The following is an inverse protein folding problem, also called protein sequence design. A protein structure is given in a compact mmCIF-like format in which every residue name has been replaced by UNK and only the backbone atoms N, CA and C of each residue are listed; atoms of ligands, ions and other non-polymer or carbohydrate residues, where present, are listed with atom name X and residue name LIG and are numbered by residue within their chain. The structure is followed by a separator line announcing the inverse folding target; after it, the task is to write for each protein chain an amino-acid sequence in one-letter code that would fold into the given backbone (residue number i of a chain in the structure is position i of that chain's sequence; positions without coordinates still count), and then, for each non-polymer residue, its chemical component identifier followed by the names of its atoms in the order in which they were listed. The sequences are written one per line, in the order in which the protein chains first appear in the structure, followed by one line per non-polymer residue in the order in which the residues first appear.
data_IF_705994203586
#
_entry.id   IF_705994203586
#
_cell.length_a   1.000
_cell.length_b   1.000
_cell.length_c   1.000
_cell.angle_alpha   90.00
_cell.angle_beta   90.00
_cell.angle_gamma   90.00
#
_symmetry.space_group_name_H-M   'P 1'
#
loop_
_entity.id
_entity.type
_entity.pdbx_description
1 polymer ?
#
# COMPACT_ATOMS: atom_id res chain seq x y z
N UNK A 1 5.03 16.51 -16.15
CA UNK A 1 3.76 16.41 -15.54
C UNK A 1 2.78 17.22 -15.45
N UNK A 2 1.41 16.98 -15.44
CA UNK A 2 0.20 17.45 -15.61
C UNK A 2 -0.39 17.81 -13.89
N UNK A 3 -1.54 18.88 -13.66
CA UNK A 3 -1.71 18.62 -11.93
C UNK A 3 -2.35 17.27 -11.27
N UNK A 4 -2.86 16.29 -12.25
CA UNK A 4 -3.23 15.43 -11.47
C UNK A 4 -1.81 14.44 -11.33
N UNK A 5 -1.28 14.29 -12.33
CA UNK A 5 0.46 13.52 -12.33
C UNK A 5 1.18 13.86 -10.95
N UNK A 6 1.22 15.20 -10.69
CA UNK A 6 1.52 16.13 -9.36
C UNK A 6 1.38 15.44 -8.19
N UNK A 7 -0.17 15.60 -8.08
CA UNK A 7 -0.56 15.20 -6.50
C UNK A 7 -0.58 13.37 -6.76
N UNK A 8 -0.77 12.52 -7.30
CA UNK A 8 -0.36 11.49 -7.52
C UNK A 8 1.04 11.21 -6.88
N UNK A 9 1.91 12.19 -7.76
CA UNK A 9 3.38 11.88 -7.29
C UNK A 9 3.39 12.06 -5.40
N UNK A 10 3.14 13.21 -5.58
CA UNK A 10 2.94 13.53 -4.12
C UNK A 10 2.50 12.85 -2.96
N UNK A 11 1.30 12.41 -2.96
CA UNK A 11 0.62 11.35 -2.47
C UNK A 11 1.20 9.64 -2.35
N UNK A 12 1.32 9.39 -3.78
CA UNK A 12 1.97 8.14 -3.74
C UNK A 12 3.39 8.08 -2.74
N UNK A 13 4.30 8.86 -3.46
CA UNK A 13 5.90 8.73 -2.73
C UNK A 13 5.50 9.29 -1.25
N UNK A 14 4.73 10.03 -0.67
CA UNK A 14 4.60 10.89 0.03
C UNK A 14 4.51 9.40 1.02
N UNK A 15 3.21 8.44 0.86
CA UNK A 15 2.61 8.08 1.66
C UNK A 15 3.99 6.72 1.84
N UNK A 16 4.55 6.34 0.72
CA UNK A 16 5.66 5.30 0.52
C UNK A 16 6.25 5.65 1.76
N UNK A 17 7.30 6.56 1.90
CA UNK A 17 7.83 7.43 2.22
C UNK A 17 7.75 7.45 3.87
N UNK A 18 6.29 7.51 4.64
CA UNK A 18 5.98 7.81 5.87
C UNK A 18 5.88 6.23 6.29
N UNK A 19 5.49 4.90 5.15
CA UNK A 19 5.98 3.89 5.74
C UNK A 19 6.81 3.15 5.69
N UNK A 20 8.34 4.37 5.11
CA UNK A 20 9.77 3.34 5.01
C UNK A 20 9.85 2.98 3.80
N UNK A 21 9.13 3.34 2.95
CA UNK A 21 9.49 3.16 1.30
C UNK A 21 10.17 4.12 1.20
N UNK A 22 10.97 3.29 -0.04
CA UNK A 22 12.53 3.95 -0.88
C UNK A 22 11.82 3.37 -2.13
N UNK A 23 11.50 4.27 -2.65
CA UNK A 23 11.83 4.30 -4.36
C UNK A 23 13.29 4.35 -5.32
N UNK A 24 13.93 4.46 -4.54
CA UNK A 24 15.44 4.10 -5.36
C UNK A 24 15.37 2.17 -5.06
N UNK A 25 15.34 2.17 -3.80
CA UNK A 25 15.55 0.55 -3.38
C UNK A 25 14.91 0.14 -4.53
N UNK A 26 15.58 -1.40 -4.43
CA UNK A 26 15.11 -2.31 -5.26
C UNK A 26 14.19 -3.10 -4.75
N UNK A 27 13.18 -3.46 -5.45
CA UNK A 27 12.30 -4.12 -5.50
C UNK A 27 12.23 -5.36 -4.42
N UNK A 28 11.98 -6.38 -3.76
CA UNK A 28 11.91 -7.72 -2.74
C UNK A 28 13.10 -7.12 -1.21
N UNK A 29 13.62 -6.27 -0.80
CA UNK A 29 14.10 -5.85 -0.04
C UNK A 29 13.43 -5.23 1.93
N UNK A 30 12.17 -6.09 1.41
CA UNK A 30 11.23 -5.77 3.27
C UNK A 30 10.73 -4.72 2.86
N UNK A 31 10.24 -3.61 2.12
CA UNK A 31 9.62 -2.43 2.83
C UNK A 31 8.34 -1.98 1.62
N UNK A 32 7.72 -1.65 2.00
CA UNK A 32 6.19 -1.05 1.30
C UNK A 32 7.27 -0.21 0.30
N UNK A 33 6.97 -0.48 -1.05
CA UNK A 33 7.83 0.40 -2.55
C UNK A 33 6.93 0.48 -3.14
N UNK A 34 6.44 2.18 -3.31
CA UNK A 34 6.10 2.87 -4.61
C UNK A 34 6.91 2.93 -6.30
N UNK A 35 7.21 0.82 -6.47
CA UNK A 35 8.06 0.88 -7.24
C UNK A 35 7.17 1.82 -8.93
N UNK A 36 7.11 2.87 -8.90
CA UNK A 36 6.93 3.37 -10.12
C UNK A 36 7.57 5.11 -10.45
N UNK A 37 8.23 4.91 -10.32
CA UNK A 37 8.70 6.67 -10.21
C UNK A 37 10.07 6.66 -11.48
N UNK A 38 9.59 6.56 -12.73
CA UNK A 38 10.51 5.85 -13.98
C UNK A 38 10.20 7.14 -15.25
N UNK A 39 9.85 8.04 -14.64
CA UNK A 39 9.47 9.34 -15.68
C UNK A 39 10.68 10.45 -16.20
N UNK A 40 11.92 10.36 -15.68
CA UNK A 40 12.89 11.71 -15.78
C UNK A 40 12.49 12.35 -15.04
N UNK A 41 11.22 12.35 -14.15
CA UNK A 41 10.82 13.96 -13.93
C UNK A 41 11.61 13.65 -12.08
N UNK A 42 11.78 15.06 -12.03
CA UNK A 42 12.61 15.34 -10.58
C UNK A 42 11.56 14.83 -9.56
N UNK A 43 12.55 13.86 -8.22
CA UNK A 43 11.74 13.67 -6.98
C UNK A 43 10.89 14.63 -6.89
N UNK A 44 9.59 14.38 -5.99
CA UNK A 44 8.45 15.47 -5.25
C UNK A 44 9.31 15.98 -4.28
N UNK A 45 8.84 16.77 -3.92
CA UNK A 45 9.17 17.53 -2.33
C UNK A 45 9.07 16.71 -0.81
N UNK A 46 8.06 16.03 -1.34
CA UNK A 46 7.42 15.02 -0.38
C UNK A 46 8.92 13.72 -0.20
N UNK A 47 9.07 13.44 -1.43
CA UNK A 47 10.85 12.50 -0.85
C UNK A 47 11.67 13.17 -0.69
N UNK A 48 12.44 14.30 -1.28
CA UNK A 48 13.50 14.76 -1.46
C UNK A 48 13.83 15.94 0.18
N UNK A 49 12.21 15.85 1.00
CA UNK A 49 12.14 16.31 1.96
C UNK A 49 13.27 15.88 3.61
N UNK A 50 13.52 16.64 4.33
CA UNK A 50 14.97 16.03 4.82
C UNK A 50 14.98 14.93 6.27
N UNK A 51 12.88 14.97 6.24
CA UNK A 51 12.69 14.41 7.60
C UNK A 51 12.69 12.73 6.57
N UNK A 52 11.78 12.95 5.29
CA UNK A 52 11.70 11.23 4.44
C UNK A 52 13.24 10.60 4.51
N UNK A 53 13.98 11.25 4.26
CA UNK A 53 15.34 10.29 4.10
C UNK A 53 15.86 9.61 5.23
N UNK A 54 15.29 10.50 6.26
CA UNK A 54 15.46 9.96 7.77
C UNK A 54 14.17 8.59 8.12
N UNK A 55 12.93 8.83 7.48
CA UNK A 55 11.68 8.13 7.38
C UNK A 55 12.19 6.94 6.83
N UNK A 56 12.50 6.91 6.02
CA UNK A 56 13.24 6.08 4.45
C UNK A 56 14.65 4.91 5.44
N UNK A 57 14.74 5.58 6.35
CA UNK A 57 16.21 4.57 6.29
C UNK A 57 15.86 4.24 7.96
N UNK A 58 15.00 4.26 8.55
CA UNK A 58 14.59 3.66 9.67
C UNK A 58 13.54 2.69 9.21
N UNK A 59 12.49 2.52 8.58
CA UNK A 59 12.01 1.58 8.35
C UNK A 59 9.95 2.52 8.40
N UNK A 60 10.57 3.93 8.50
CA UNK A 60 8.98 4.28 8.63
C UNK A 60 8.43 4.63 9.91
N UNK A 61 7.00 4.55 9.88
CA UNK A 61 6.52 4.60 10.94
C UNK A 61 6.21 3.57 12.32
N UNK A 62 6.29 2.14 11.30
CA UNK A 62 6.71 1.06 11.98
C UNK A 62 8.35 0.62 12.33
N UNK A 63 9.37 1.14 12.16
CA UNK A 63 10.81 1.02 12.63
C UNK A 63 10.99 0.84 13.91
N UNK A 64 11.58 0.31 14.14
CA UNK A 64 12.61 -0.07 15.82
C UNK A 64 12.90 1.08 16.55
N UNK A 65 13.14 1.84 15.41
CA UNK A 65 13.91 2.97 16.29
C UNK A 65 13.71 4.63 15.73
N UNK A 66 12.13 4.58 15.23
CA UNK A 66 11.58 6.06 14.71
C UNK A 66 12.12 6.75 15.02
N UNK A 67 12.30 7.87 14.70
CA UNK A 67 12.27 9.47 15.78
C UNK A 67 10.97 10.21 15.65
N UNK A 68 9.93 10.09 16.92
CA UNK A 68 9.26 10.91 16.79
C UNK A 68 9.02 12.56 15.94
N UNK A 69 9.74 13.25 16.42
CA UNK A 69 10.30 14.55 16.40
C UNK A 69 10.39 14.51 14.83
N UNK A 70 11.30 13.50 14.01
CA UNK A 70 11.44 13.54 12.73
C UNK A 70 10.16 13.25 11.87
N UNK A 71 8.96 12.27 12.42
CA UNK A 71 8.02 11.99 12.12
C UNK A 71 7.16 13.56 12.05
N UNK A 72 7.02 14.26 13.47
CA UNK A 72 6.60 15.61 13.15
C UNK A 72 7.04 16.44 12.50
N UNK A 73 7.70 16.56 12.07
CA UNK A 73 8.78 17.50 11.08
C UNK A 73 8.12 17.45 9.81
N UNK A 74 7.98 15.75 9.49
CA UNK A 74 7.33 15.47 8.10
C UNK A 74 6.19 16.12 7.95
N UNK A 75 5.08 15.48 9.19
CA UNK A 75 3.72 15.46 9.26
C UNK A 75 3.26 17.02 9.16
N UNK A 76 4.18 17.91 9.83
CA UNK A 76 3.88 19.15 9.64
C UNK A 76 4.31 20.10 8.37
N UNK A 77 5.28 19.61 7.59
CA UNK A 77 5.56 20.28 6.33
C UNK A 77 5.23 19.70 5.32
N UNK A 78 5.20 18.46 5.04
CA UNK A 78 4.35 18.05 4.13
C UNK A 78 2.17 17.21 4.28
N UNK A 79 2.02 18.06 3.34
CA UNK A 79 0.51 17.92 3.60
C UNK A 79 -0.15 16.76 2.52
N UNK A 80 0.46 15.37 3.03
CA UNK A 80 -0.36 14.32 2.54
C UNK A 80 -1.57 14.18 1.76
N UNK A 81 -2.72 14.64 2.84
CA UNK A 81 -4.07 15.27 3.24
C UNK A 81 -4.50 15.79 1.82
N UNK A 82 -4.10 17.21 1.35
CA UNK A 82 -3.92 17.98 0.42
C UNK A 82 -3.63 17.37 -0.86
N UNK A 83 -2.44 16.34 -1.11
CA UNK A 83 -2.12 15.77 -2.09
C UNK A 83 -3.11 14.66 -2.55
N UNK A 84 -3.76 13.86 -1.63
CA UNK A 84 -5.01 12.96 -1.57
C UNK A 84 -6.28 13.53 -2.63
N UNK A 85 -6.36 14.93 -1.61
CA UNK A 85 -7.96 15.53 -1.97
C UNK A 85 -7.95 15.50 -3.74
N UNK A 86 -6.54 16.42 -3.57
CA UNK A 86 -6.12 16.83 -5.06
C UNK A 86 -6.13 15.65 -6.52
N UNK A 87 -6.23 14.42 -5.68
CA UNK A 87 -6.51 13.46 -6.67
C UNK A 87 -7.53 13.04 -7.43
N UNK A 88 -8.19 13.64 -6.33
CA UNK A 88 -10.05 13.39 -6.49
C UNK A 88 -10.53 14.68 -7.37
N UNK A 89 -10.15 15.81 -6.80
CA UNK A 89 -10.41 16.84 -7.54
C UNK A 89 -9.95 16.92 -9.22
N UNK A 90 -9.03 16.93 -9.53
CA UNK A 90 -8.86 16.47 -10.79
C UNK A 90 -9.52 15.56 -11.73
N UNK A 91 -9.50 13.93 -10.73
CA UNK A 91 -10.00 12.90 -11.05
C UNK A 91 -11.74 13.18 -11.97
N UNK A 92 -12.48 14.43 -10.86
CA UNK A 92 -13.57 15.27 -10.87
C UNK A 92 -13.65 15.72 -12.66
N UNK A 93 -12.41 16.30 -12.65
CA UNK A 93 -12.55 16.92 -14.37
C UNK A 93 -12.33 15.88 -15.53
N UNK A 94 -11.92 14.28 -15.44
CA UNK A 94 -11.32 13.45 -16.35
C UNK A 94 -12.83 12.76 -16.88
N UNK A 95 -12.95 12.24 -17.83
CA UNK A 95 -13.85 11.35 -18.26
C UNK A 95 -13.08 9.96 -18.84
N UNK A 96 -13.82 8.98 -18.96
CA UNK A 96 -13.09 7.50 -19.01
C UNK A 96 -13.04 6.95 -17.73
N UNK A 97 -12.01 5.54 -18.17
CA UNK A 97 -11.58 4.68 -17.02
C UNK A 97 -10.49 5.04 -16.30
N UNK A 98 -9.81 6.40 -16.59
CA UNK A 98 -9.11 7.23 -15.79
C UNK A 98 -9.53 7.43 -14.66
N UNK A 99 -10.97 7.91 -14.96
CA UNK A 99 -11.25 8.85 -13.53
C UNK A 99 -11.79 7.72 -12.47
N UNK A 100 -11.97 6.77 -12.36
CA UNK A 100 -12.63 6.06 -11.14
C UNK A 100 -11.57 5.19 -10.46
N UNK A 101 -10.25 4.91 -11.80
CA UNK A 101 -9.24 4.84 -11.32
C UNK A 101 -8.35 5.74 -10.29
N UNK A 102 -7.93 6.63 -10.66
CA UNK A 102 -7.79 7.98 -9.73
C UNK A 102 -8.46 8.02 -8.32
N UNK A 103 -9.98 8.01 -8.39
CA UNK A 103 -10.52 7.97 -7.28
C UNK A 103 -10.11 7.23 -6.47
N UNK A 104 -10.52 5.65 -7.16
CA UNK A 104 -9.82 4.53 -6.24
C UNK A 104 -8.56 4.62 -5.64
N UNK A 105 -7.21 4.74 -6.43
CA UNK A 105 -5.90 4.95 -6.26
C UNK A 105 -5.78 6.00 -4.68
N UNK A 106 -6.62 7.55 -4.76
CA UNK A 106 -6.93 8.09 -3.64
C UNK A 106 -7.51 8.08 -2.52
N UNK A 107 -8.94 6.75 -2.35
CA UNK A 107 -9.56 6.23 -1.36
C UNK A 107 -7.95 5.14 -0.98
N UNK A 108 -7.52 4.42 -1.53
CA UNK A 108 -6.42 3.10 -1.01
C UNK A 108 -5.55 4.35 -0.50
N UNK A 109 -4.83 5.33 -0.70
CA UNK A 109 -4.13 6.55 0.21
C UNK A 109 -4.47 7.36 1.26
N UNK A 110 -5.63 6.99 0.82
CA UNK A 110 -6.39 8.04 1.80
C UNK A 110 -6.62 6.88 3.26
N UNK A 111 -6.48 5.72 3.08
CA UNK A 111 -6.83 4.64 4.23
C UNK A 111 -5.58 4.74 4.57
N UNK A 112 -4.48 4.53 3.90
CA UNK A 112 -2.85 4.29 3.85
C UNK A 112 -2.62 5.17 5.16
N UNK A 113 -3.07 6.71 4.86
CA UNK A 113 -2.38 7.66 5.45
C UNK A 113 -3.48 7.31 7.01
N UNK A 114 -4.65 7.05 6.66
CA UNK A 114 -5.30 7.21 8.54
C UNK A 114 -4.73 6.39 9.16
N UNK A 115 -4.43 5.14 8.40
CA UNK A 115 -3.46 3.58 9.27
C UNK A 115 -2.41 4.27 9.40
N UNK A 116 -1.79 5.20 9.32
CA UNK A 116 -0.77 5.72 9.53
C UNK A 116 -0.65 6.64 10.94
N UNK A 117 -1.59 7.46 10.80
CA UNK A 117 -2.20 8.47 11.74
C UNK A 117 -2.75 7.46 13.03
N UNK A 118 -3.75 6.80 12.84
CA UNK A 118 -3.87 5.19 14.25
C UNK A 118 -2.67 4.90 14.51
N UNK A 119 -1.53 4.13 13.45
CA UNK A 119 -0.57 3.93 14.34
C UNK A 119 0.46 4.90 15.08
N UNK A 120 0.36 6.11 14.71
CA UNK A 120 0.82 6.85 15.91
C UNK A 120 0.27 7.71 16.82
N UNK A 121 -1.16 6.98 16.80
CA UNK A 121 -1.96 7.43 18.07
C UNK A 121 -2.45 8.83 17.96
N UNK A 122 -2.45 9.20 16.72
CA UNK A 122 -3.39 10.74 16.03
C UNK A 122 -4.39 10.83 15.30
N UNK A 123 -4.84 9.30 14.98
CA UNK A 123 -6.31 8.88 14.38
C UNK A 123 -7.04 8.04 14.78
N UNK A 124 -7.88 8.29 14.14
CA UNK A 124 -9.31 7.20 14.72
C UNK A 124 -8.64 5.88 14.27
N UNK A 125 -9.40 4.79 14.98
CA UNK A 125 -9.29 3.43 14.47
C UNK A 125 -9.53 2.99 12.79
N UNK A 126 -8.57 2.68 12.26
CA UNK A 126 -9.03 2.04 10.71
C UNK A 126 -9.95 0.90 10.62
N UNK A 127 -10.69 0.71 10.46
CA UNK A 127 -11.73 -0.56 10.40
C UNK A 127 -11.50 -2.03 9.57
N UNK A 128 -11.57 -2.87 9.66
CA UNK A 128 -10.96 -3.90 8.71
C UNK A 128 -11.58 -4.09 7.27
N UNK A 129 -12.66 -3.67 7.38
CA UNK A 129 -13.57 -3.56 6.27
C UNK A 129 -13.14 -2.34 5.27
N UNK A 130 -13.20 -1.21 5.64
CA UNK A 130 -12.58 -0.48 5.04
C UNK A 130 -10.79 -0.36 4.62
N UNK A 131 -9.91 -1.16 5.07
CA UNK A 131 -9.09 -1.92 4.62
C UNK A 131 -8.97 -2.40 3.43
N UNK A 132 -10.07 -3.41 3.39
CA UNK A 132 -9.91 -4.46 2.73
C UNK A 132 -11.30 -4.12 1.26
N UNK A 133 -11.82 -2.93 1.62
CA UNK A 133 -12.41 -2.45 0.48
C UNK A 133 -11.69 -1.63 -0.22
N UNK A 134 -10.65 -0.66 0.70
CA UNK A 134 -9.71 0.19 -0.06
C UNK A 134 -8.78 -0.71 -0.76
N UNK A 135 -8.36 -2.00 -0.73
CA UNK A 135 -7.00 -2.71 -1.48
C UNK A 135 -7.65 -3.35 -2.59
N UNK A 136 -8.95 -3.96 -2.20
CA UNK A 136 -10.10 -4.90 -3.38
C UNK A 136 -11.09 -4.26 -4.01
N UNK A 137 -11.51 -3.20 -3.74
CA UNK A 137 -12.86 -2.33 -4.28
C UNK A 137 -13.90 -2.99 -3.70
N UNK A 138 -14.25 -4.48 -2.87
CA UNK A 138 -15.23 -5.09 -2.16
C UNK A 138 -15.10 -5.10 -0.85
N UNK A 139 -16.37 -5.01 0.01
CA UNK A 139 -16.31 -5.51 0.96
C UNK A 139 -15.78 -6.70 1.47
N UNK A 140 -15.42 -7.27 2.79
CA UNK A 140 -14.53 -8.31 3.22
C UNK A 140 -15.90 -9.53 3.02
N UNK A 141 -15.69 -10.52 2.16
CA UNK A 141 -16.59 -11.58 2.35
C UNK A 141 -15.29 -13.13 3.02
N UNK A 142 -16.61 -14.28 4.12
CA UNK A 142 -15.93 -15.24 3.99
C UNK A 142 -14.84 -15.63 2.99
N UNK A 143 -13.60 -16.60 3.31
CA UNK A 143 -12.99 -17.26 1.82
C UNK A 143 -14.05 -18.53 1.78
N UNK A 144 -14.12 -18.81 0.21
CA UNK A 144 -14.67 -20.64 -0.03
C UNK A 144 -13.61 -21.16 -0.88
N UNK A 145 -12.49 -21.73 -0.17
CA UNK A 145 -11.64 -22.44 -0.66
C UNK A 145 -11.82 -23.84 -1.26
N UNK A 146 -13.06 -24.74 -0.81
CA UNK A 146 -13.22 -25.77 -1.12
C UNK A 146 -12.40 -26.38 -2.43
N UNK A 147 -13.20 -25.66 -3.49
CA UNK A 147 -13.23 -26.14 -5.15
C UNK A 147 -11.31 -25.94 -5.14
N UNK A 148 -10.58 -25.20 -4.88
CA UNK A 148 -8.97 -24.67 -4.59
C UNK A 148 -8.91 -25.78 -4.06
N UNK A 149 -8.97 -26.35 -2.75
CA UNK A 149 -8.71 -27.53 -1.95
C UNK A 149 -8.98 -28.70 -2.71
N UNK A 150 -9.69 -28.96 -3.47
CA UNK A 150 -10.01 -30.52 -4.18
C UNK A 150 -9.69 -30.41 -5.24
N UNK A 151 -9.53 -29.25 -6.04
CA UNK A 151 -8.32 -29.09 -7.00
C UNK A 151 -6.51 -29.36 -6.82
N UNK A 152 -6.44 -29.02 -5.77
CA UNK A 152 -5.17 -29.15 -5.40
C UNK A 152 -4.57 -30.82 -4.90
N UNK A 153 -5.73 -31.09 -3.90
CA UNK A 153 -5.78 -32.78 -4.06
C UNK A 153 -5.77 -33.43 -5.19
N UNK A 154 -6.52 -33.18 -6.41
CA UNK A 154 -6.43 -33.72 -7.37
C UNK A 154 -4.99 -33.77 -7.96
N UNK A 155 -4.53 -32.59 -8.35
CA UNK A 155 -3.42 -32.67 -8.95
C UNK A 155 -2.59 -33.55 -8.00
N UNK A 156 -2.25 -33.56 -6.78
CA UNK A 156 -0.95 -34.10 -5.81
C UNK A 156 -1.42 -35.61 -6.07
N UNK A 157 -2.65 -36.57 -5.83
CA UNK A 157 -3.34 -37.58 -6.11
C UNK A 157 -2.54 -37.88 -7.56
N UNK A 158 -2.73 -37.09 -8.64
CA UNK A 158 -1.85 -37.28 -9.90
C UNK A 158 -0.81 -37.71 -10.03
N UNK A 159 -0.29 -36.78 -9.37
CA UNK A 159 1.59 -37.10 -8.66
C UNK A 159 2.40 -37.90 -8.03
N UNK A 160 1.32 -38.73 -7.80
CA UNK A 160 1.42 -40.01 -6.72
C UNK A 160 1.38 -39.85 -5.14
N UNK A 161 1.09 -38.12 -4.78
CA UNK A 161 1.16 -38.07 -3.68
C UNK A 161 -0.36 -38.30 -2.76
N UNK A 162 -0.62 -38.68 -1.29
CA UNK A 162 -1.23 -39.06 -0.90
C UNK A 162 -2.22 -37.76 -0.33
N UNK A 163 -3.28 -37.78 -1.09
CA UNK A 163 -3.90 -36.33 -0.60
C UNK A 163 -5.76 -36.45 -0.65
N UNK A 164 -6.21 -37.71 0.08
CA UNK A 164 -7.51 -38.12 0.59
C UNK A 164 -8.20 -37.39 1.48
N UNK A 165 -7.79 -36.93 2.50
CA UNK A 165 -7.77 -35.82 3.34
C UNK A 165 -6.80 -34.57 3.96
N UNK A 166 -7.48 -33.97 4.87
CA UNK A 166 -6.84 -32.58 4.77
C UNK A 166 -5.41 -32.62 5.29
N UNK A 167 -4.72 -33.53 6.45
CA UNK A 167 -3.56 -33.94 7.02
C UNK A 167 -2.55 -34.44 5.85
N UNK A 168 -3.31 -35.73 5.11
CA UNK A 168 -2.24 -36.01 4.11
C UNK A 168 -2.23 -34.57 2.72
N UNK A 169 -3.15 -34.11 2.64
CA UNK A 169 -3.16 -32.84 1.72
C UNK A 169 -2.31 -32.14 1.79
N UNK A 170 -2.03 -31.65 3.50
CA UNK A 170 -1.29 -30.82 3.94
C UNK A 170 0.13 -31.03 3.60
N UNK A 171 0.33 -32.26 4.52
CA UNK A 171 2.13 -32.82 4.58
C UNK A 171 1.85 -33.21 2.57
N UNK A 172 1.62 -33.65 1.22
CA UNK A 172 1.46 -33.56 0.39
C UNK A 172 2.09 -32.27 -0.39
N UNK A 173 1.28 -31.05 -0.05
CA UNK A 173 1.46 -29.96 -0.31
C UNK A 173 3.03 -29.73 -0.02
N UNK A 174 3.70 -29.93 1.19
CA UNK A 174 4.98 -29.41 1.32
C UNK A 174 6.03 -30.44 1.08
N UNK A 175 5.61 -31.78 0.67
CA UNK A 175 6.93 -32.84 -0.02
C UNK A 175 7.38 -32.55 -1.22
#
# INVERSE_FOLDING_TARGET
MDQAGKYVADAVLGVDTLWGGDVMCPSGAGRFIADCWFSDEPLPAVYTHQAAAHLRQCGGILGKGVDREVVEQYLREVNLPAAITGIREEAGKISGLRQPYLISLADCLRTMWDLAMEVLGKGERVSYARCVEAATGKPPEPSQPQAKRERVAELLGRAGYPSSNSDELLRAVDA
#
